data_IF_639180005900
#
_entry.id   IF_639180005900
#
_cell.length_a   1.000
_cell.length_b   1.000
_cell.length_c   1.000
_cell.angle_alpha   90.00
_cell.angle_beta   90.00
_cell.angle_gamma   90.00
#
_symmetry.space_group_name_H-M   'P 1'
#
loop_
_entity.id
_entity.type
_entity.pdbx_description
1 polymer ?
#
# COMPACT_ATOMS: atom_id res chain seq x y z
N UNK A 1 5.27 24.87 -20.24
CA UNK A 1 5.95 23.88 -19.19
C UNK A 1 4.74 23.73 -18.30
N UNK A 2 4.75 22.11 -18.55
CA UNK A 2 3.68 21.75 -17.54
C UNK A 2 4.36 22.12 -16.36
N UNK A 3 3.72 22.17 -15.10
CA UNK A 3 3.56 22.36 -13.87
C UNK A 3 3.93 20.88 -13.01
N UNK A 4 4.90 20.83 -12.24
CA UNK A 4 4.70 19.77 -11.50
C UNK A 4 4.57 19.83 -10.32
N UNK A 5 3.41 18.73 -9.81
CA UNK A 5 3.41 19.19 -8.13
C UNK A 5 4.56 19.68 -7.15
N UNK A 6 3.71 20.41 -6.06
CA UNK A 6 4.69 21.37 -5.31
C UNK A 6 5.64 20.54 -4.19
N UNK A 7 4.75 19.25 -3.82
CA UNK A 7 5.26 18.77 -3.00
C UNK A 7 6.29 17.66 -3.44
N UNK A 8 7.33 17.88 -2.53
CA UNK A 8 9.13 17.50 -2.92
C UNK A 8 9.20 16.10 -3.41
N UNK A 9 9.81 15.33 -4.33
CA UNK A 9 9.69 14.03 -4.87
C UNK A 9 8.78 13.98 -5.89
N UNK A 10 7.51 14.72 -6.07
CA UNK A 10 6.36 14.49 -6.67
C UNK A 10 6.50 14.82 -8.26
N UNK A 11 5.91 14.02 -9.33
CA UNK A 11 6.49 14.32 -10.43
C UNK A 11 5.44 14.18 -11.40
N UNK A 12 3.85 14.40 -10.85
CA UNK A 12 2.75 14.42 -11.12
C UNK A 12 2.33 15.41 -11.63
N UNK A 13 1.82 15.39 -12.32
CA UNK A 13 0.59 17.01 -12.82
C UNK A 13 0.03 17.63 -11.86
N UNK A 14 0.09 19.20 -11.26
CA UNK A 14 -1.14 19.63 -10.35
C UNK A 14 -2.67 19.04 -11.06
N UNK A 15 -3.43 19.52 -10.26
CA UNK A 15 -4.79 19.75 -10.47
C UNK A 15 -5.18 21.00 -11.57
N UNK A 16 -5.83 21.76 -12.22
CA UNK A 16 -6.00 22.89 -12.61
C UNK A 16 -6.20 23.95 -11.56
N UNK A 17 -5.64 25.40 -11.37
CA UNK A 17 -5.60 25.79 -10.66
C UNK A 17 -5.03 26.25 -9.41
N UNK A 18 -4.44 24.63 -9.45
CA UNK A 18 -3.66 24.52 -7.69
C UNK A 18 -2.35 24.02 -8.13
N UNK A 19 -1.38 24.48 -6.85
CA UNK A 19 -0.23 23.61 -6.87
C UNK A 19 0.29 21.95 -6.69
N UNK A 20 -1.07 21.34 -6.46
CA UNK A 20 -0.62 20.19 -5.88
C UNK A 20 -1.24 19.17 -6.57
N UNK A 21 -0.70 17.95 -6.96
CA UNK A 21 -2.17 16.52 -7.34
C UNK A 21 -2.96 16.28 -6.77
N UNK A 22 -4.03 15.49 -7.01
CA UNK A 22 -5.25 14.81 -6.71
C UNK A 22 -5.00 14.22 -5.52
N UNK A 23 -3.96 13.18 -5.23
CA UNK A 23 -3.54 12.25 -4.62
C UNK A 23 -3.13 12.72 -3.23
N UNK A 24 -1.99 13.96 -3.01
CA UNK A 24 -1.65 14.99 -2.22
C UNK A 24 -3.20 15.70 -1.47
N UNK A 25 -3.58 16.32 -2.33
CA UNK A 25 -4.89 17.14 -2.05
C UNK A 25 -5.20 16.09 -1.47
N UNK A 26 -5.81 14.89 -1.54
CA UNK A 26 -6.86 13.95 -0.93
C UNK A 26 -5.73 13.56 0.39
N UNK A 27 -4.90 13.65 0.72
CA UNK A 27 -3.85 13.44 1.76
C UNK A 27 -4.11 14.33 2.91
N UNK A 28 -4.18 15.47 2.26
CA UNK A 28 -3.85 16.88 2.96
C UNK A 28 -5.13 16.83 4.10
N UNK A 29 -6.12 16.97 3.06
CA UNK A 29 -7.52 16.59 3.23
C UNK A 29 -8.07 15.76 4.30
N UNK A 30 -7.44 14.99 4.25
CA UNK A 30 -8.11 13.70 4.90
C UNK A 30 -7.53 14.08 6.56
N UNK A 31 -5.99 13.30 6.29
CA UNK A 31 -5.03 13.60 7.24
C UNK A 31 -4.16 14.60 7.85
N UNK A 32 -3.96 15.76 6.98
CA UNK A 32 -3.39 17.32 7.63
C UNK A 32 -1.91 16.70 7.01
N UNK A 33 -1.57 15.94 6.52
CA UNK A 33 -0.35 15.70 5.98
C UNK A 33 0.24 14.88 4.23
N UNK A 34 0.69 15.74 3.30
CA UNK A 34 0.50 15.53 2.52
C UNK A 34 1.31 13.91 1.75
N UNK A 35 2.61 13.87 2.93
CA UNK A 35 2.92 12.39 2.82
C UNK A 35 2.58 11.58 3.82
N UNK A 36 1.23 11.71 4.34
CA UNK A 36 0.58 10.56 5.07
C UNK A 36 0.33 9.64 4.42
N UNK A 37 0.65 8.84 5.18
CA UNK A 37 0.96 7.30 4.48
C UNK A 37 0.62 6.78 6.21
N UNK A 38 -1.05 6.06 5.97
CA UNK A 38 -1.10 5.16 6.90
C UNK A 38 -0.26 4.19 7.24
N UNK A 39 1.10 4.02 6.88
CA UNK A 39 1.44 2.97 6.43
C UNK A 39 3.07 2.78 7.79
N UNK A 40 3.22 3.26 8.90
CA UNK A 40 4.52 3.49 9.54
C UNK A 40 4.38 2.63 10.49
N UNK A 41 3.29 1.62 11.32
CA UNK A 41 3.78 0.66 11.90
C UNK A 41 3.17 -0.84 11.41
N UNK A 42 3.80 -1.70 10.96
CA UNK A 42 3.03 -2.75 11.25
C UNK A 42 3.67 -3.89 12.49
N UNK A 43 3.40 -4.37 12.95
CA UNK A 43 3.33 -5.55 14.05
C UNK A 43 4.05 -6.74 13.38
N UNK A 44 5.45 -6.93 13.87
CA UNK A 44 6.22 -7.63 12.91
C UNK A 44 5.76 -9.11 13.11
N UNK A 45 5.48 -9.40 13.71
CA UNK A 45 5.17 -10.58 14.96
C UNK A 45 3.96 -10.88 14.26
N UNK A 46 2.48 -10.34 13.97
CA UNK A 46 1.22 -10.31 13.46
C UNK A 46 1.89 -10.88 12.04
N UNK A 47 2.93 -10.20 11.51
CA UNK A 47 3.26 -10.06 9.86
C UNK A 47 3.85 -11.83 10.26
N UNK A 48 4.70 -12.07 10.52
CA UNK A 48 5.48 -13.42 11.05
C UNK A 48 4.27 -14.58 10.88
N UNK A 49 3.65 -14.31 11.83
CA UNK A 49 2.61 -15.46 11.88
C UNK A 49 1.68 -15.93 11.45
N UNK A 50 1.19 -14.92 10.49
CA UNK A 50 0.11 -14.71 9.31
C UNK A 50 0.71 -15.29 8.01
N UNK A 51 2.26 -14.96 7.89
CA UNK A 51 2.77 -15.77 6.55
C UNK A 51 3.39 -17.63 7.31
N UNK A 52 3.14 -17.70 8.60
CA UNK A 52 3.78 -18.94 8.83
C UNK A 52 2.13 -19.70 8.91
N UNK A 53 1.09 -19.10 9.23
CA UNK A 53 0.15 -20.12 9.60
C UNK A 53 -0.98 -19.87 8.35
N UNK A 54 -0.58 -18.93 7.54
CA UNK A 54 -1.58 -19.04 6.61
C UNK A 54 -3.38 -18.61 6.74
N UNK A 55 -3.05 -18.06 8.37
CA UNK A 55 -4.81 -17.63 8.59
C UNK A 55 -5.05 -16.10 8.27
N UNK A 56 -6.47 -16.14 7.82
CA UNK A 56 -6.77 -14.80 7.92
C UNK A 56 -7.13 -14.02 9.07
N UNK A 57 -6.45 -12.70 9.21
CA UNK A 57 -6.86 -11.54 10.34
C UNK A 57 -7.57 -10.85 9.91
N UNK A 58 -8.28 -10.25 10.56
CA UNK A 58 -9.09 -8.96 10.71
C UNK A 58 -8.42 -7.78 10.88
N UNK A 59 -8.26 -6.54 10.40
CA UNK A 59 -8.03 -5.74 11.13
C UNK A 59 -6.13 -4.92 10.82
N UNK A 60 -5.96 -6.05 9.60
CA UNK A 60 -4.87 -5.57 9.31
C UNK A 60 -4.26 -3.96 8.63
N UNK A 61 -3.51 -3.48 8.98
CA UNK A 61 -3.02 -2.10 8.57
C UNK A 61 -2.60 -2.32 6.99
N UNK A 62 -2.52 -1.04 6.27
CA UNK A 62 -2.66 -1.54 4.90
C UNK A 62 -1.04 -1.82 4.66
N UNK A 63 0.05 -1.58 5.35
CA UNK A 63 1.37 -2.09 5.17
C UNK A 63 1.82 -3.65 5.65
N UNK A 64 0.96 -3.82 6.45
CA UNK A 64 1.06 -5.39 7.07
C UNK A 64 0.19 -6.55 5.83
N UNK A 65 -0.50 -5.86 5.46
CA UNK A 65 -1.77 -6.97 4.13
C UNK A 65 -0.26 -6.94 2.66
N UNK A 66 0.43 -5.65 2.86
CA UNK A 66 1.74 -6.09 1.48
C UNK A 66 2.82 -6.19 2.12
N UNK A 67 3.03 -6.87 3.81
CA UNK A 67 3.95 -7.46 3.63
C UNK A 67 3.95 -9.27 3.89
N UNK A 68 2.54 -9.24 4.29
CA UNK A 68 1.79 -10.57 4.61
C UNK A 68 2.04 -11.17 2.82
N UNK A 69 0.98 -10.17 2.24
CA UNK A 69 1.33 -10.58 0.91
C UNK A 69 2.54 -10.52 0.02
N UNK A 70 3.69 -10.19 0.17
CA UNK A 70 4.83 -10.66 -0.39
C UNK A 70 5.38 -11.57 0.30
N UNK A 71 5.25 -12.00 1.63
CA UNK A 71 5.76 -13.10 2.31
C UNK A 71 4.97 -14.47 1.74
N UNK A 72 4.09 -14.33 1.96
CA UNK A 72 3.10 -15.14 1.05
C UNK A 72 3.46 -15.42 -0.29
N UNK A 73 3.59 -14.75 -1.34
CA UNK A 73 4.10 -15.05 -2.56
C UNK A 73 5.34 -15.43 -2.93
N UNK A 74 6.32 -14.75 -1.69
CA UNK A 74 7.71 -15.89 -2.16
C UNK A 74 7.34 -16.95 -1.25
N UNK A 75 6.35 -17.68 -0.86
CA UNK A 75 6.40 -18.79 -0.45
C UNK A 75 5.12 -19.62 -1.65
N UNK A 76 4.98 -19.10 -2.77
CA UNK A 76 4.27 -19.63 -3.94
C UNK A 76 2.77 -19.98 -3.48
N UNK A 77 1.91 -18.68 -2.28
CA UNK A 77 0.95 -18.86 -2.46
C UNK A 77 0.07 -18.27 -3.88
N UNK A 78 -1.20 -18.68 -4.09
CA UNK A 78 -1.77 -18.42 -5.11
C UNK A 78 -2.96 -17.13 -4.35
N UNK A 79 -2.81 -16.35 -5.80
CA UNK A 79 -3.20 -14.72 -5.31
C UNK A 79 -4.43 -14.73 -4.47
N UNK A 80 -5.13 -15.63 -5.48
CA UNK A 80 -7.18 -15.83 -4.86
C UNK A 80 -6.94 -15.99 -2.97
N UNK A 81 -5.51 -16.97 -2.87
CA UNK A 81 -5.81 -17.45 -1.52
C UNK A 81 -5.01 -16.18 -0.22
N UNK A 82 -4.14 -15.65 -0.91
CA UNK A 82 -3.50 -14.38 -0.80
C UNK A 82 -4.36 -13.31 -0.10
N UNK A 83 -5.61 -12.89 -1.46
CA UNK A 83 -6.25 -11.97 -1.27
C UNK A 83 -7.33 -12.49 0.39
N UNK A 84 -8.00 -13.72 -0.30
CA UNK A 84 -8.34 -14.31 1.18
C UNK A 84 -7.91 -13.80 2.40
N UNK A 85 -6.73 -14.21 3.20
CA UNK A 85 -6.15 -13.87 4.29
C UNK A 85 -5.97 -12.65 4.35
N UNK A 86 -5.40 -11.94 3.34
CA UNK A 86 -5.42 -10.13 3.52
C UNK A 86 -5.96 -9.54 3.67
N UNK A 87 -7.85 -10.27 3.12
CA UNK A 87 -8.98 -9.50 3.57
C UNK A 87 -8.79 -8.01 1.93
N UNK A 88 -8.31 -8.65 0.77
CA UNK A 88 -8.04 -7.46 -0.26
C UNK A 88 -9.53 -8.33 -1.60
N UNK A 89 -8.96 -7.96 -2.36
CA UNK A 89 -9.19 -8.51 -3.67
C UNK A 89 -8.17 -9.32 -4.37
N UNK A 90 -8.24 -10.49 -5.25
CA UNK A 90 -7.08 -11.06 -5.91
C UNK A 90 -6.48 -9.85 -7.39
N UNK A 91 -6.82 -8.76 -7.42
CA UNK A 91 -6.56 -7.95 -8.77
C UNK A 91 -5.76 -7.09 -7.90
N UNK A 92 -5.41 -6.54 -6.35
CA UNK A 92 -4.65 -6.05 -5.62
C UNK A 92 -3.17 -7.10 -5.30
N UNK A 93 -3.38 -8.11 -4.98
CA UNK A 93 -2.01 -8.56 -4.94
C UNK A 93 -1.50 -9.34 -6.46
N UNK A 94 -2.02 -9.11 -8.04
CA UNK A 94 -1.58 -8.71 -9.11
C UNK A 94 -0.64 -7.59 -9.14
N UNK A 95 -1.58 -6.28 -8.64
CA UNK A 95 -1.02 -5.12 -8.73
C UNK A 95 0.44 -4.89 -7.82
N UNK A 96 0.37 -5.39 -7.01
CA UNK A 96 1.67 -5.33 -5.99
C UNK A 96 2.63 -6.34 -6.35
N UNK A 97 2.62 -7.55 -6.72
CA UNK A 97 3.46 -8.47 -7.75
C UNK A 97 3.90 -7.57 -8.52
N UNK A 98 3.12 -6.64 -9.54
CA UNK A 98 3.69 -6.06 -11.13
C UNK A 98 4.43 -4.57 -10.21
N UNK A 99 4.21 -4.22 -9.64
CA UNK A 99 4.68 -3.00 -8.87
C UNK A 99 6.19 -3.47 -8.02
N UNK A 100 6.15 -4.40 -7.86
CA UNK A 100 7.34 -5.22 -6.81
C UNK A 100 7.70 -4.65 -5.26
N UNK A 101 6.03 -4.92 -4.97
CA UNK A 101 5.64 -4.47 -3.42
C UNK A 101 6.42 -2.94 -3.07
N UNK A 102 7.03 -2.25 -4.23
CA UNK A 102 7.77 -1.01 -3.48
C UNK A 102 6.36 0.21 -3.03
N UNK A 103 5.58 -0.70 -2.42
CA UNK A 103 4.83 -0.23 -0.95
C UNK A 103 4.99 -0.19 0.18
N UNK A 104 6.16 -2.02 0.52
CA UNK A 104 6.80 -1.79 1.67
C UNK A 104 7.98 -2.25 1.89
N UNK A 105 8.85 -0.51 1.18
CA UNK A 105 10.23 -0.54 1.23
C UNK A 105 10.32 0.96 1.46
#
# INVERSE_FOLDING_TARGET
MNATCRIDGCTAAPRPGRRICYKHRTRITRHGDPDFTEWTVADEFDVELIVAEQRAVEGLTRLERVMVARGLTERDVPAEEIARIVGVTPRCVYRWRSEGFRQAA
#
